data_IF_177816099381
#
_entry.id   IF_177816099381
#
_cell.length_a   1.000
_cell.length_b   1.000
_cell.length_c   1.000
_cell.angle_alpha   90.00
_cell.angle_beta   90.00
_cell.angle_gamma   90.00
#
_symmetry.space_group_name_H-M   'P 1'
#
loop_
_entity.id
_entity.type
_entity.pdbx_description
1 polymer ?
#
# COMPACT_ATOMS: atom_id res chain seq x y z
N UNK A 1 -57.86 4.92 -16.54
CA UNK A 1 -56.91 4.11 -16.50
C UNK A 1 -56.40 5.05 -15.69
N UNK A 2 -55.61 4.58 -14.78
CA UNK A 2 -54.31 5.39 -13.61
C UNK A 2 -53.08 4.15 -14.12
N UNK A 3 -52.73 4.93 -14.10
CA UNK A 3 -50.80 4.35 -14.07
C UNK A 3 -50.57 4.51 -12.73
N UNK A 4 -50.44 3.42 -11.42
CA UNK A 4 -49.58 3.78 -10.55
C UNK A 4 -48.38 3.34 -10.90
N UNK A 5 -47.31 4.46 -10.32
CA UNK A 5 -46.10 4.48 -10.63
C UNK A 5 -45.46 3.24 -9.07
N UNK A 6 -44.89 2.58 -9.59
CA UNK A 6 -43.86 1.38 -8.68
C UNK A 6 -42.91 2.44 -8.76
N UNK A 7 -42.83 3.13 -6.60
CA UNK A 7 -41.56 2.92 -6.28
C UNK A 7 -40.98 1.77 -5.67
N UNK A 8 -39.66 1.58 -6.36
CA UNK A 8 -38.88 0.39 -6.20
C UNK A 8 -38.54 0.77 -4.68
N UNK A 9 -38.83 0.02 -3.76
CA UNK A 9 -38.07 -0.24 -2.48
C UNK A 9 -36.27 -0.44 -2.77
N UNK A 10 -35.83 0.51 -2.36
CA UNK A 10 -34.67 0.57 -1.77
C UNK A 10 -34.36 -0.30 -0.89
N UNK A 11 -33.44 -1.32 -1.40
CA UNK A 11 -33.06 -2.41 -0.21
C UNK A 11 -32.38 -2.00 0.78
N UNK A 12 -32.62 -1.50 2.60
CA UNK A 12 -31.48 -1.03 3.38
C UNK A 12 -30.58 -1.84 3.98
N UNK A 13 -30.28 -2.90 3.44
CA UNK A 13 -28.96 -3.16 3.54
C UNK A 13 -27.88 -2.99 2.75
N UNK A 14 -28.13 -2.44 1.31
CA UNK A 14 -27.10 -1.80 0.18
C UNK A 14 -25.93 -1.42 0.92
N UNK A 15 -24.84 -1.83 0.47
CA UNK A 15 -23.69 -1.42 1.29
C UNK A 15 -23.18 0.19 0.80
N UNK A 16 -23.33 0.06 -0.63
CA UNK A 16 -23.29 1.46 -1.33
C UNK A 16 -24.20 2.53 -0.78
N UNK A 17 -25.51 2.41 -0.37
CA UNK A 17 -27.03 3.02 0.58
C UNK A 17 -26.40 3.87 1.78
N UNK A 18 -25.57 2.70 2.08
CA UNK A 18 -25.07 2.55 3.79
C UNK A 18 -24.01 3.70 3.55
N UNK A 19 -23.21 2.99 2.65
CA UNK A 19 -21.76 4.11 2.54
C UNK A 19 -22.01 5.79 2.29
N UNK A 20 -22.59 5.80 1.65
CA UNK A 20 -23.55 7.35 1.14
C UNK A 20 -24.28 7.66 2.16
N UNK A 21 -24.82 7.53 2.93
CA UNK A 21 -25.45 7.80 4.28
C UNK A 21 -24.34 8.30 5.07
N UNK A 22 -23.55 6.94 5.43
CA UNK A 22 -22.17 7.36 6.49
C UNK A 22 -21.40 8.30 5.76
N UNK A 23 -21.20 8.97 4.53
CA UNK A 23 -20.34 10.04 4.04
C UNK A 23 -20.99 11.42 4.43
N UNK A 24 -22.46 11.69 4.53
CA UNK A 24 -23.28 12.54 5.11
C UNK A 24 -22.65 13.12 6.83
N UNK A 25 -22.64 12.11 7.47
CA UNK A 25 -22.16 12.00 8.67
C UNK A 25 -20.78 13.64 9.41
N UNK A 26 -21.20 13.83 9.81
CA UNK A 26 -20.08 15.31 10.18
C UNK A 26 -20.03 14.58 11.58
N UNK A 27 -18.90 15.56 12.41
CA UNK A 27 -18.66 15.90 13.78
C UNK A 27 -19.35 17.06 14.19
N UNK A 28 -19.03 17.47 15.93
CA UNK A 28 -19.57 18.61 16.00
C UNK A 28 -19.01 20.10 15.86
N UNK A 29 -18.17 19.92 15.04
CA UNK A 29 -17.02 20.82 14.77
C UNK A 29 -17.16 21.09 12.72
N UNK A 30 -18.52 20.16 12.18
CA UNK A 30 -19.12 20.35 11.13
C UNK A 30 -17.56 19.47 10.17
N UNK A 31 -16.68 19.09 10.19
CA UNK A 31 -15.88 17.67 9.77
C UNK A 31 -16.93 16.61 9.42
N UNK A 32 -16.60 16.10 8.34
CA UNK A 32 -17.05 14.48 8.01
C UNK A 32 -16.13 13.82 8.67
N UNK A 33 -17.05 12.89 9.22
CA UNK A 33 -16.41 11.58 10.08
C UNK A 33 -15.97 10.27 9.22
N UNK A 34 -16.30 10.62 7.96
CA UNK A 34 -16.27 9.05 7.04
C UNK A 34 -15.86 9.84 5.29
N UNK A 35 -14.59 9.03 5.20
CA UNK A 35 -14.23 9.59 3.97
C UNK A 35 -13.66 10.87 3.87
N UNK A 36 -12.98 11.37 4.75
CA UNK A 36 -11.72 12.29 5.10
C UNK A 36 -9.68 11.43 4.52
N UNK A 37 -10.11 10.37 4.59
CA UNK A 37 -8.78 9.67 3.61
C UNK A 37 -8.66 9.63 1.84
N UNK A 38 -7.73 10.90 1.59
CA UNK A 38 -7.67 10.82 0.23
C UNK A 38 -6.98 9.69 -0.35
N UNK A 39 -7.16 8.58 -0.96
CA UNK A 39 -6.20 7.86 -1.53
C UNK A 39 -5.74 8.58 -2.54
N UNK A 40 -4.19 8.08 -1.94
CA UNK A 40 -3.36 8.88 -2.92
C UNK A 40 -2.20 8.26 -3.25
N UNK A 41 -1.49 8.06 -4.68
CA UNK A 41 -0.45 6.90 -4.80
C UNK A 41 1.08 8.05 -5.05
N UNK A 42 1.88 7.17 -4.63
CA UNK A 42 3.05 7.92 -4.68
C UNK A 42 4.09 6.88 -5.54
N UNK A 43 4.12 7.88 -7.13
CA UNK A 43 5.48 7.14 -7.99
C UNK A 43 6.62 6.84 -8.01
N UNK A 44 7.35 6.00 -7.29
CA UNK A 44 8.78 5.93 -6.72
C UNK A 44 9.09 5.58 -7.96
N UNK A 45 11.02 6.17 -8.39
CA UNK A 45 11.62 5.39 -9.74
C UNK A 45 12.87 5.05 -8.72
N UNK A 46 13.08 3.70 -9.15
CA UNK A 46 14.58 3.01 -9.17
C UNK A 46 15.47 3.09 -10.31
N UNK A 47 16.55 3.57 -10.15
CA UNK A 47 17.76 3.54 -10.66
C UNK A 47 18.62 2.41 -10.18
N UNK A 48 19.06 1.63 -11.60
CA UNK A 48 19.74 0.12 -10.84
C UNK A 48 21.19 1.15 -10.42
N UNK A 49 21.75 0.42 -9.87
CA UNK A 49 23.17 0.82 -9.50
C UNK A 49 24.16 -0.46 -8.56
N UNK A 50 25.11 -1.14 -9.18
CA UNK A 50 25.50 -2.37 -8.42
C UNK A 50 26.36 -1.59 -7.23
N UNK A 51 26.93 -0.25 -7.40
CA UNK A 51 27.37 -0.19 -5.73
C UNK A 51 26.71 -0.15 -4.92
N UNK A 52 25.33 -0.26 -4.55
CA UNK A 52 24.69 -0.07 -3.33
C UNK A 52 24.72 -1.50 -3.19
N UNK A 53 24.24 -1.74 -1.87
CA UNK A 53 24.33 -3.21 -1.51
C UNK A 53 23.05 -3.94 -1.67
N UNK A 54 23.08 -4.98 -1.85
CA UNK A 54 21.82 -5.87 -2.01
C UNK A 54 20.99 -5.52 -0.83
N UNK A 55 19.65 -5.46 -0.61
CA UNK A 55 18.70 -5.07 0.57
C UNK A 55 18.22 -3.34 0.84
N UNK A 56 19.55 -2.68 0.25
CA UNK A 56 19.71 -1.53 0.64
C UNK A 56 18.76 -0.44 -0.59
N UNK A 57 18.58 0.64 -0.02
CA UNK A 57 18.13 1.75 -1.42
C UNK A 57 18.58 3.22 -0.74
N UNK A 58 19.19 4.11 -1.65
CA UNK A 58 19.45 5.35 -1.19
C UNK A 58 18.77 6.33 -2.19
N UNK A 59 18.30 7.17 -1.06
CA UNK A 59 17.60 8.61 -1.90
C UNK A 59 18.74 8.95 -2.86
N UNK A 60 18.16 9.25 -4.51
CA UNK A 60 18.59 10.03 -5.36
C UNK A 60 19.03 11.51 -4.52
N UNK A 61 20.48 11.86 -4.86
CA UNK A 61 20.62 13.37 -4.03
C UNK A 61 19.47 14.47 -5.04
N UNK A 62 19.02 14.47 -5.99
CA UNK A 62 18.62 15.36 -6.63
C UNK A 62 16.74 15.95 -7.44
N UNK A 63 16.64 14.33 -7.22
CA UNK A 63 15.76 13.71 -8.04
C UNK A 63 14.49 13.47 -6.70
N UNK A 64 13.61 14.29 -6.88
CA UNK A 64 12.42 13.61 -5.84
C UNK A 64 11.99 12.43 -6.40
N UNK A 65 11.55 11.12 -5.26
CA UNK A 65 10.45 10.18 -4.75
C UNK A 65 11.92 8.94 -5.97
N UNK A 66 13.21 9.62 -6.54
CA UNK A 66 13.81 8.73 -6.91
C UNK A 66 14.52 8.15 -6.44
N UNK A 67 15.28 6.42 -6.47
CA UNK A 67 16.09 6.10 -5.67
C UNK A 67 16.94 5.03 -5.95
N UNK A 68 18.50 4.87 -5.79
CA UNK A 68 19.16 4.06 -5.98
C UNK A 68 19.49 2.78 -5.55
N UNK A 69 19.19 1.53 -6.05
CA UNK A 69 18.79 0.48 -5.34
C UNK A 69 19.94 -1.05 -6.28
N UNK A 70 20.46 -1.99 -5.98
CA UNK A 70 21.08 -3.09 -6.04
C UNK A 70 19.82 -3.36 -7.67
N UNK A 71 20.50 -3.77 -8.47
CA UNK A 71 19.38 -4.72 -9.41
C UNK A 71 18.84 -5.72 -9.06
N UNK A 72 19.29 -6.55 -8.26
CA UNK A 72 18.53 -7.58 -7.37
C UNK A 72 17.70 -7.19 -5.89
N UNK A 73 17.68 -6.20 -5.85
CA UNK A 73 16.89 -5.62 -4.90
C UNK A 73 15.40 -5.34 -5.40
N UNK A 74 15.80 -4.74 -6.85
CA UNK A 74 14.58 -3.43 -8.04
C UNK A 74 13.83 -4.88 -8.19
N UNK A 75 14.58 -6.38 -8.46
CA UNK A 75 13.83 -7.55 -8.70
C UNK A 75 13.10 -8.31 -7.95
N UNK A 76 13.51 -8.27 -6.68
CA UNK A 76 12.80 -8.94 -5.41
C UNK A 76 11.48 -7.98 -5.09
N UNK A 77 11.69 -6.66 -5.02
CA UNK A 77 10.20 -6.01 -4.88
C UNK A 77 9.20 -6.39 -5.37
N UNK A 78 8.19 -5.80 -4.49
CA UNK A 78 6.89 -5.86 -4.89
C UNK A 78 6.41 -4.50 -5.99
N UNK A 79 5.13 -4.55 -6.60
CA UNK A 79 5.25 -3.73 -7.57
C UNK A 79 4.47 -2.73 -7.13
N UNK A 80 3.87 -2.91 -6.37
CA UNK A 80 2.74 -2.11 -5.74
C UNK A 80 2.72 -2.16 -3.88
N UNK A 81 2.89 -1.04 -3.42
CA UNK A 81 3.19 -1.40 -1.73
C UNK A 81 2.06 -0.72 -1.36
N UNK A 82 0.64 -1.44 -0.46
CA UNK A 82 0.01 -0.36 -0.31
C UNK A 82 0.33 -0.02 1.49
N UNK A 83 0.15 1.38 1.84
CA UNK A 83 0.54 1.76 3.21
C UNK A 83 -0.63 2.15 4.18
N UNK A 84 -0.89 2.10 5.18
CA UNK A 84 -2.60 2.46 5.71
C UNK A 84 -1.72 3.79 6.79
N UNK A 85 -1.38 4.69 6.12
CA UNK A 85 -1.29 6.28 6.69
C UNK A 85 0.48 6.11 7.06
N UNK A 86 0.57 6.92 8.10
CA UNK A 86 2.23 7.36 8.83
C UNK A 86 1.96 6.68 10.35
N UNK A 87 0.81 6.38 10.62
CA UNK A 87 0.87 5.53 11.68
C UNK A 87 0.51 4.24 11.69
N UNK A 88 0.44 3.18 10.66
CA UNK A 88 0.10 2.04 10.83
C UNK A 88 1.63 0.96 10.56
N UNK A 89 2.50 1.71 9.91
CA UNK A 89 3.47 0.51 9.80
C UNK A 89 4.16 -0.34 10.30
N UNK A 90 4.76 0.32 11.85
CA UNK A 90 5.10 -0.67 12.44
C UNK A 90 4.48 -1.82 13.05
N UNK A 91 3.20 -1.85 13.29
CA UNK A 91 2.06 -2.61 13.62
C UNK A 91 2.14 -4.05 12.90
N UNK A 92 1.85 -3.82 11.59
CA UNK A 92 2.17 -4.83 10.10
C UNK A 92 4.02 -5.57 9.89
N UNK A 93 4.90 -5.01 10.38
CA UNK A 93 6.06 -5.54 10.18
C UNK A 93 5.95 -7.30 10.29
N UNK A 94 6.62 -7.94 8.95
CA UNK A 94 6.61 -9.33 8.96
C UNK A 94 7.98 -9.76 8.76
N UNK A 95 9.06 -9.33 9.81
CA UNK A 95 9.84 -9.78 9.41
C UNK A 95 10.28 -11.15 8.88
N UNK A 96 11.46 -11.63 8.12
CA UNK A 96 11.20 -13.22 7.66
C UNK A 96 12.92 -12.81 7.43
N UNK A 97 13.44 -14.07 8.07
CA UNK A 97 14.98 -14.68 7.58
C UNK A 97 14.87 -15.12 6.85
N UNK A 98 16.48 -15.01 5.80
CA UNK A 98 15.99 -15.98 4.62
C UNK A 98 17.19 -17.23 4.84
N UNK A 99 16.51 -18.52 4.30
CA UNK A 99 17.46 -19.38 5.40
C UNK A 99 18.62 -19.82 4.20
N UNK A 100 18.86 -19.36 2.69
CA UNK A 100 20.52 -19.47 2.16
C UNK A 100 21.21 -17.97 2.47
N UNK A 101 20.72 -16.63 2.37
CA UNK A 101 22.07 -16.01 2.81
C UNK A 101 21.79 -15.09 4.39
N UNK A 102 20.88 -15.59 5.32
CA UNK A 102 20.37 -15.90 6.55
C UNK A 102 20.09 -14.24 6.90
N UNK A 103 20.23 -13.03 6.21
CA UNK A 103 19.37 -11.91 5.97
C UNK A 103 18.09 -11.67 6.33
N UNK A 104 18.05 -10.94 7.37
CA UNK A 104 16.46 -9.97 8.00
C UNK A 104 16.27 -9.53 7.14
N UNK A 105 14.64 -9.22 6.54
CA UNK A 105 14.27 -8.40 5.57
C UNK A 105 12.87 -8.44 6.05
N UNK A 106 11.72 -7.45 5.80
CA UNK A 106 10.69 -7.18 5.97
C UNK A 106 9.84 -7.83 4.73
N UNK A 107 8.85 -9.21 5.11
CA UNK A 107 8.33 -9.71 3.89
C UNK A 107 7.15 -8.99 2.93
N UNK A 108 6.84 -8.05 3.86
CA UNK A 108 5.72 -7.06 3.65
C UNK A 108 6.14 -6.20 1.65
N UNK A 109 7.40 -6.14 1.77
CA UNK A 109 7.83 -5.17 0.97
C UNK A 109 8.32 -6.02 -0.66
N UNK A 110 8.42 -7.17 -0.70
CA UNK A 110 9.23 -8.01 -1.43
C UNK A 110 8.52 -9.64 -1.76
N UNK A 111 8.83 -9.98 -2.82
CA UNK A 111 7.93 -11.20 -3.75
C UNK A 111 9.26 -12.42 -3.45
N UNK A 112 10.72 -11.70 -3.46
CA UNK A 112 11.73 -12.64 -3.21
C UNK A 112 12.73 -12.09 -1.98
N UNK A 113 14.07 -12.34 -2.20
CA UNK A 113 15.06 -12.46 -1.02
C UNK A 113 15.52 -11.42 -1.57
N UNK A 114 15.38 -9.99 -1.09
CA UNK A 114 16.00 -8.80 -1.72
C UNK A 114 17.74 -8.92 -1.67
N UNK A 115 18.56 -9.67 -1.05
CA UNK A 115 19.89 -10.22 -0.97
C UNK A 115 20.05 -11.09 -2.02
N UNK A 116 19.28 -12.55 -2.17
CA UNK A 116 20.04 -12.93 -3.00
C UNK A 116 18.85 -13.55 -4.12
N UNK A 117 18.18 -12.96 -4.22
CA UNK A 117 16.45 -13.61 -5.34
C UNK A 117 16.05 -14.99 -5.16
N UNK A 118 16.36 -15.52 -3.93
CA UNK A 118 15.63 -17.02 -3.02
C UNK A 118 14.28 -16.51 -3.28
N UNK A 119 13.61 -17.80 -3.14
CA UNK A 119 12.21 -18.17 -2.74
C UNK A 119 12.10 -17.53 -1.24
N UNK A 120 11.03 -16.92 -0.62
CA UNK A 120 10.86 -16.57 0.84
C UNK A 120 10.42 -18.10 1.22
N UNK A 121 11.01 -18.08 2.42
CA UNK A 121 10.53 -19.21 3.91
C UNK A 121 9.22 -19.22 3.69
N UNK A 122 8.29 -20.31 3.64
CA UNK A 122 7.00 -20.59 3.98
C UNK A 122 6.78 -20.30 5.44
#
# INVERSE_FOLDING_TARGET
MMKIMSISKKDPHNPNVIYQQLKTLTNAAGLPLVGAANDFEIKVQFVAKNSITPGKFKAHPSLPNTWFAHPQTIRALRPDIFVLGEDGLEDFESLCQCNICHQTFDRQFFILCPHCLRDLPL
#
